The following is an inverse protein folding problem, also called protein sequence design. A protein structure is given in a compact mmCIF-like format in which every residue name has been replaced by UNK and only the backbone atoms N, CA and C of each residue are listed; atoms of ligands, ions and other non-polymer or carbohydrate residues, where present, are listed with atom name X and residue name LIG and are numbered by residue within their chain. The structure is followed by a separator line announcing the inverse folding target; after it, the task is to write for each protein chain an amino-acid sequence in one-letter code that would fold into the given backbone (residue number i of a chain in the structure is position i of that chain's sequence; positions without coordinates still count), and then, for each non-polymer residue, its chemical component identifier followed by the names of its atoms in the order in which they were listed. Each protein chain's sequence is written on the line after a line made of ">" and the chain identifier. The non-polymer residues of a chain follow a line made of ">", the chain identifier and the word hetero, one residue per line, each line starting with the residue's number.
data_IF_718672931746
#
_entry.id   IF_718672931746
#
_cell.length_a   1.000
_cell.length_b   1.000
_cell.length_c   1.000
_cell.angle_alpha   90.00
_cell.angle_beta   90.00
_cell.angle_gamma   90.00
#
_symmetry.space_group_name_H-M   'P 1'
#
loop_
_entity.id
_entity.type
_entity.pdbx_description
1 polymer ?
#
# COMPACT_ATOMS: atom_id res chain seq x y z
N UNK A 1 3.57 20.56 -25.09
CA UNK A 1 2.74 20.47 -23.84
C UNK A 1 3.11 19.39 -22.77
N UNK A 2 3.56 20.41 -21.47
CA UNK A 2 4.28 19.74 -20.34
C UNK A 2 3.18 18.57 -19.83
N UNK A 3 3.49 17.07 -19.87
CA UNK A 3 2.85 16.05 -19.71
C UNK A 3 3.47 15.97 -17.86
N UNK A 4 2.66 15.20 -17.32
CA UNK A 4 3.03 15.18 -15.88
C UNK A 4 3.32 13.40 -16.10
N UNK A 5 4.64 12.58 -15.45
CA UNK A 5 4.78 11.12 -15.86
C UNK A 5 4.72 10.90 -14.24
N UNK A 6 3.75 9.47 -14.10
CA UNK A 6 4.10 8.75 -13.34
C UNK A 6 4.95 7.69 -13.37
N UNK A 7 5.50 7.78 -12.14
CA UNK A 7 6.63 6.15 -12.41
C UNK A 7 6.16 4.80 -11.15
N UNK A 8 5.89 3.79 -11.62
CA UNK A 8 5.39 2.89 -11.05
C UNK A 8 5.48 1.50 -11.32
N UNK A 9 5.86 0.95 -9.96
CA UNK A 9 6.55 -0.64 -10.45
C UNK A 9 5.40 -1.85 -9.91
N UNK A 10 4.70 -1.12 -9.15
CA UNK A 10 3.23 -2.38 -8.31
C UNK A 10 1.66 -2.04 -8.34
N UNK A 11 1.37 -2.56 -7.59
CA UNK A 11 -0.26 -2.78 -8.05
C UNK A 11 -0.75 -1.78 -7.22
N UNK A 12 -0.46 -2.22 -5.80
CA UNK A 12 -0.46 -0.81 -4.97
C UNK A 12 -0.73 0.47 -5.41
N UNK A 13 0.72 0.92 -6.09
CA UNK A 13 0.67 1.94 -6.30
C UNK A 13 -0.34 2.49 -7.73
N UNK A 14 -0.59 1.51 -8.46
CA UNK A 14 -1.95 1.87 -9.52
C UNK A 14 -3.19 2.72 -9.00
N UNK A 15 -3.65 1.54 -7.38
CA UNK A 15 -4.74 2.29 -7.32
C UNK A 15 -4.57 3.60 -6.21
N UNK A 16 -3.84 3.90 -5.90
CA UNK A 16 -3.23 4.86 -5.14
C UNK A 16 -3.26 6.17 -5.89
N UNK A 17 -2.53 6.00 -7.30
CA UNK A 17 -2.40 6.78 -8.39
C UNK A 17 -3.22 7.51 -9.39
N UNK A 18 -4.45 6.44 -9.47
CA UNK A 18 -5.37 6.22 -10.40
C UNK A 18 -6.39 7.77 -10.19
N UNK A 19 -6.69 8.01 -8.94
CA UNK A 19 -7.30 9.26 -9.20
C UNK A 19 -7.02 10.68 -9.34
N UNK A 20 -5.22 10.62 -8.83
CA UNK A 20 -4.72 11.64 -9.17
C UNK A 20 -4.71 11.51 -10.64
N UNK A 21 -3.68 10.51 -11.47
CA UNK A 21 -3.63 10.54 -12.33
C UNK A 21 -4.85 10.90 -13.75
N UNK A 22 -5.96 10.04 -13.39
CA UNK A 22 -7.24 10.58 -13.83
C UNK A 22 -7.83 12.01 -14.51
N UNK A 23 -7.10 13.14 -13.27
CA UNK A 23 -7.26 14.39 -12.56
C UNK A 23 -6.01 15.30 -13.17
N UNK A 24 -5.36 14.54 -13.93
CA UNK A 24 -4.22 15.08 -14.56
C UNK A 24 -4.03 15.00 -16.17
N UNK A 25 -3.27 16.19 -16.82
CA UNK A 25 -2.75 15.31 -18.28
C UNK A 25 -1.62 14.44 -18.03
N UNK A 26 -1.56 13.09 -17.49
CA UNK A 26 -0.38 12.72 -17.01
C UNK A 26 -0.21 10.98 -18.35
N UNK A 27 1.11 10.81 -18.05
CA UNK A 27 1.23 9.19 -18.97
C UNK A 27 1.80 8.49 -17.53
N UNK A 28 1.50 7.25 -17.90
CA UNK A 28 2.04 6.49 -16.45
C UNK A 28 3.30 5.02 -17.16
N UNK A 29 4.21 5.63 -16.42
CA UNK A 29 5.49 4.56 -16.88
C UNK A 29 5.61 3.58 -16.01
N UNK A 30 5.29 2.35 -16.11
CA UNK A 30 5.02 1.15 -15.39
C UNK A 30 6.57 0.05 -16.11
N UNK A 31 7.36 0.35 -14.53
CA UNK A 31 8.43 -0.72 -14.77
C UNK A 31 8.18 -2.12 -14.74
N UNK A 32 6.59 -3.11 -14.13
CA UNK A 32 6.93 -4.42 -13.88
C UNK A 32 7.37 -4.82 -12.71
N UNK A 33 7.84 -4.04 -11.73
CA UNK A 33 8.63 -4.71 -10.92
C UNK A 33 7.57 -6.24 -10.14
N UNK A 34 6.55 -6.34 -10.07
CA UNK A 34 5.85 -7.71 -9.49
C UNK A 34 4.60 -7.48 -10.85
N UNK A 35 5.35 -8.06 -12.18
CA UNK A 35 4.15 -8.40 -12.98
C UNK A 35 4.24 -9.86 -13.13
N UNK A 36 2.85 -10.24 -13.05
CA UNK A 36 1.78 -11.79 -13.61
C UNK A 36 1.04 -11.07 -14.06
N UNK A 37 0.69 -11.47 -15.81
CA UNK A 37 -0.27 -11.26 -16.64
C UNK A 37 -1.80 -11.32 -15.91
N UNK A 38 -1.99 -12.59 -15.38
CA UNK A 38 -3.11 -12.52 -14.88
C UNK A 38 -3.77 -11.84 -13.71
N UNK A 39 -3.02 -11.17 -13.29
CA UNK A 39 -3.45 -10.35 -12.29
C UNK A 39 -3.20 -8.78 -12.39
N UNK A 40 -2.75 -8.25 -13.49
CA UNK A 40 -2.82 -6.95 -14.11
C UNK A 40 -4.09 -5.95 -14.12
N UNK A 41 -4.66 -7.58 -15.02
CA UNK A 41 -5.76 -6.48 -15.90
C UNK A 41 -6.72 -5.33 -15.75
N UNK A 42 -7.48 -5.92 -14.18
CA UNK A 42 -8.03 -5.56 -13.36
C UNK A 42 -7.85 -3.64 -12.63
N UNK A 43 -6.67 -3.71 -12.09
CA UNK A 43 -5.92 -2.67 -11.83
C UNK A 43 -5.81 -1.31 -12.57
N UNK A 44 -5.03 -1.59 -14.17
CA UNK A 44 -5.26 -0.91 -14.98
C UNK A 44 -6.68 0.08 -15.33
N UNK A 45 -7.81 -1.00 -15.12
CA UNK A 45 -9.06 -0.31 -15.39
C UNK A 45 -9.60 0.73 -14.21
N UNK A 46 -8.43 0.89 -13.22
CA UNK A 46 -8.69 2.41 -12.82
C UNK A 46 -8.19 3.30 -13.34
N UNK A 47 -7.32 3.80 -14.13
CA UNK A 47 -6.56 4.27 -14.95
C UNK A 47 -7.58 4.76 -16.17
N UNK A 48 -8.34 5.54 -16.09
CA UNK A 48 -9.35 6.28 -17.31
C UNK A 48 -8.71 7.03 -18.12
N UNK A 49 -8.13 6.96 -19.62
CA UNK A 49 -7.94 7.72 -20.74
C UNK A 49 -6.48 8.18 -20.17
N UNK A 50 -5.42 7.69 -20.36
CA UNK A 50 -4.23 7.50 -19.54
C UNK A 50 -3.61 6.68 -20.67
N UNK A 51 -2.38 7.06 -21.28
CA UNK A 51 -1.58 5.86 -21.71
C UNK A 51 -0.39 5.61 -20.66
N UNK A 52 -0.34 4.22 -20.86
CA UNK A 52 0.15 3.18 -19.98
C UNK A 52 1.66 2.70 -21.25
N UNK A 53 2.62 3.46 -20.41
CA UNK A 53 4.23 2.84 -21.04
C UNK A 53 4.44 1.63 -19.94
N UNK A 54 4.12 0.32 -20.68
CA UNK A 54 5.23 -0.66 -19.74
C UNK A 54 6.21 -1.34 -20.52
N UNK A 55 7.37 -0.80 -19.78
CA UNK A 55 8.99 -1.35 -19.97
C UNK A 55 9.19 -2.20 -19.86
N UNK A 56 8.44 -3.11 -19.29
CA UNK A 56 8.35 -4.96 -19.52
C UNK A 56 10.13 -5.27 -18.82
N UNK A 57 10.77 -4.64 -17.79
CA UNK A 57 12.06 -4.86 -17.06
C UNK A 57 12.14 -6.22 -16.67
N UNK A 58 10.91 -6.96 -16.20
CA UNK A 58 11.24 -8.67 -16.47
C UNK A 58 11.84 -9.01 -16.76
N UNK A 59 11.51 -9.27 -18.18
CA UNK A 59 12.35 -10.29 -18.93
C UNK A 59 13.95 -10.05 -19.07
N UNK A 60 14.50 -8.83 -18.56
CA UNK A 60 15.90 -9.34 -17.85
C UNK A 60 16.60 -10.24 -16.70
N UNK A 61 17.10 -10.81 -17.24
CA UNK A 61 17.69 -11.88 -15.85
C UNK A 61 18.30 -10.31 -14.69
N UNK A 62 17.90 -10.65 -13.50
CA UNK A 62 18.50 -9.74 -12.54
C UNK A 62 17.66 -8.41 -11.87
N UNK A 63 16.84 -8.44 -12.51
CA UNK A 63 15.57 -7.09 -12.62
C UNK A 63 15.82 -6.62 -11.54
N UNK A 64 15.22 -7.75 -10.26
CA UNK A 64 14.73 -7.12 -9.03
C UNK A 64 15.92 -6.75 -8.33
N UNK A 65 17.46 -6.94 -8.68
CA UNK A 65 18.51 -6.25 -7.78
C UNK A 65 19.39 -5.57 -8.62
N UNK A 66 18.69 -4.83 -9.70
CA UNK A 66 19.77 -4.54 -10.48
C UNK A 66 19.26 -2.84 -10.53
N UNK A 67 18.89 -2.04 -9.74
CA UNK A 67 19.14 -0.74 -9.50
C UNK A 67 19.64 0.59 -10.66
N UNK A 68 20.85 -0.01 -10.88
CA UNK A 68 21.75 1.15 -11.91
C UNK A 68 21.21 0.28 -13.58
N UNK A 69 20.23 -0.36 -13.53
CA UNK A 69 20.20 -0.98 -15.02
C UNK A 69 18.79 -0.20 -14.82
N UNK A 70 17.30 -0.69 -14.09
CA UNK A 70 16.39 0.29 -14.63
C UNK A 70 16.47 1.71 -14.16
N UNK A 71 17.49 2.19 -13.21
CA UNK A 71 17.79 3.81 -13.58
C UNK A 71 17.85 4.21 -14.88
N UNK A 72 19.26 3.73 -15.34
CA UNK A 72 19.31 3.66 -17.09
C UNK A 72 18.33 3.80 -17.77
N UNK A 73 17.36 2.69 -18.06
CA UNK A 73 16.53 2.61 -18.85
C UNK A 73 15.08 3.50 -18.47
N UNK A 74 14.82 3.70 -17.48
CA UNK A 74 14.07 5.11 -17.11
C UNK A 74 14.30 6.43 -17.44
N UNK A 75 15.71 6.97 -17.37
CA UNK A 75 16.38 7.48 -17.83
C UNK A 75 15.97 8.01 -18.88
N UNK A 76 16.61 6.69 -20.32
CA UNK A 76 16.67 6.58 -21.72
C UNK A 76 15.08 6.83 -22.01
N UNK A 77 13.87 6.55 -21.23
CA UNK A 77 12.67 6.56 -21.49
C UNK A 77 12.43 8.04 -21.28
N UNK A 78 12.74 8.68 -20.30
CA UNK A 78 12.24 10.01 -19.64
C UNK A 78 12.79 11.10 -20.48
N UNK A 79 14.09 10.64 -21.03
CA UNK A 79 14.41 11.72 -22.12
C UNK A 79 13.60 11.51 -23.33
N UNK A 80 13.34 10.64 -23.75
CA UNK A 80 12.37 10.66 -24.94
C UNK A 80 11.32 11.11 -24.85
N UNK A 81 10.45 11.08 -23.96
CA UNK A 81 8.87 11.71 -23.35
C UNK A 81 8.77 13.24 -22.71
N UNK A 82 10.23 13.67 -23.07
CA UNK A 82 10.25 15.12 -22.68
C UNK A 82 9.33 15.67 -21.90
N UNK A 83 9.42 15.11 -20.59
CA UNK A 83 8.35 15.68 -19.46
C UNK A 83 9.64 16.21 -18.67
N UNK A 84 8.57 17.25 -18.03
CA UNK A 84 9.50 17.67 -16.34
C UNK A 84 8.56 17.71 -15.22
N UNK A 85 7.80 16.70 -15.18
CA UNK A 85 7.25 16.94 -13.79
C UNK A 85 7.35 15.05 -13.35
N UNK A 86 7.84 14.57 -12.86
CA UNK A 86 7.58 13.31 -12.68
C UNK A 86 7.14 13.43 -10.85
N UNK A 87 6.51 12.11 -10.73
CA UNK A 87 5.81 12.12 -9.68
C UNK A 87 5.87 10.07 -9.58
N UNK A 88 6.45 9.90 -8.24
CA UNK A 88 6.94 8.69 -7.78
C UNK A 88 6.28 8.56 -6.38
N UNK A 89 5.96 6.96 -6.05
CA UNK A 89 4.50 6.84 -4.79
C UNK A 89 5.04 5.85 -4.06
N UNK A 90 4.68 5.55 -2.69
CA UNK A 90 5.51 4.75 -1.93
C UNK A 90 7.10 4.24 -1.38
N UNK A 91 7.27 3.16 -1.20
CA UNK A 91 8.63 2.52 -1.18
C UNK A 91 9.34 1.51 -1.68
N UNK A 92 8.97 1.09 -2.86
CA UNK A 92 9.10 0.26 -3.35
C UNK A 92 10.23 0.48 -4.24
N UNK A 93 11.32 -0.64 -5.02
CA UNK A 93 12.78 -0.40 -5.68
C UNK A 93 12.53 0.66 -6.78
N UNK A 94 11.19 1.02 -7.77
CA UNK A 94 10.54 1.26 -9.00
C UNK A 94 10.83 2.91 -8.16
N UNK A 95 10.31 3.46 -7.07
CA UNK A 95 10.18 4.56 -6.93
C UNK A 95 11.40 4.98 -6.13
N UNK A 96 12.05 4.57 -5.23
CA UNK A 96 13.77 4.93 -5.44
C UNK A 96 14.64 4.73 -6.84
N UNK A 97 14.20 4.39 -8.10
CA UNK A 97 14.83 4.27 -8.92
C UNK A 97 14.65 5.07 -9.70
N UNK A 98 12.92 5.25 -10.13
CA UNK A 98 12.21 6.65 -10.59
C UNK A 98 13.03 8.39 -10.09
N UNK A 99 13.27 8.54 -8.54
CA UNK A 99 13.84 9.33 -8.26
C UNK A 99 15.28 9.70 -8.47
N UNK A 100 16.29 9.03 -8.67
CA UNK A 100 17.18 8.98 -9.42
C UNK A 100 17.47 9.13 -10.25
N UNK A 101 16.83 8.74 -11.44
CA UNK A 101 16.22 9.11 -13.01
C UNK A 101 16.27 10.50 -13.14
N UNK A 102 15.21 10.52 -12.04
CA UNK A 102 14.14 12.00 -12.03
C UNK A 102 15.62 13.32 -11.86
N UNK A 103 16.13 12.83 -10.91
CA UNK A 103 17.56 13.77 -10.57
C UNK A 103 18.78 13.88 -11.34
N UNK A 104 18.84 12.71 -11.98
CA UNK A 104 19.89 12.37 -12.69
C UNK A 104 19.91 13.58 -14.44
N UNK A 105 18.47 13.46 -14.67
CA UNK A 105 18.01 14.59 -15.76
C UNK A 105 17.29 15.77 -15.21
N UNK A 106 17.69 16.30 -14.06
CA UNK A 106 17.46 17.65 -13.62
C UNK A 106 16.04 18.16 -13.88
N UNK A 107 15.21 17.01 -13.39
CA UNK A 107 13.94 17.13 -13.36
C UNK A 107 12.93 17.41 -12.46
N UNK A 108 11.46 17.95 -12.19
CA UNK A 108 11.22 18.51 -10.81
C UNK A 108 10.39 16.91 -10.27
N UNK A 109 11.26 16.43 -9.00
CA UNK A 109 10.30 15.40 -8.43
C UNK A 109 9.11 16.02 -7.40
N UNK A 110 8.39 14.59 -7.51
CA UNK A 110 7.15 14.88 -6.49
C UNK A 110 7.25 13.68 -5.98
N UNK A 111 6.53 13.35 -4.30
CA UNK A 111 7.13 12.08 -3.89
C UNK A 111 5.73 12.12 -3.20
N UNK A 112 4.71 11.17 -3.30
CA UNK A 112 3.86 10.84 -2.78
C UNK A 112 3.19 9.84 -1.90
N UNK A 113 2.83 9.93 -0.43
CA UNK A 113 3.09 9.24 0.73
C UNK A 113 4.51 9.78 1.36
N UNK A 114 4.93 10.55 1.07
CA UNK A 114 6.25 10.73 1.62
C UNK A 114 6.30 11.12 3.08
N UNK A 115 7.23 10.61 3.79
CA UNK A 115 7.25 10.90 5.58
C UNK A 115 6.88 9.69 6.25
N UNK A 116 6.41 8.97 5.67
CA UNK A 116 6.29 7.57 6.22
C UNK A 116 7.17 6.52 6.89
N UNK A 117 7.45 6.24 8.11
CA UNK A 117 8.74 5.89 8.70
C UNK A 117 8.31 4.40 9.71
N UNK A 118 8.55 3.34 9.47
CA UNK A 118 9.00 2.51 10.68
C UNK A 118 10.30 2.32 11.22
N UNK A 119 11.00 3.15 11.20
CA UNK A 119 12.13 3.30 11.81
C UNK A 119 13.33 2.17 11.78
N UNK A 120 12.47 1.31 11.30
CA UNK A 120 13.51 -0.32 10.55
C UNK A 120 14.19 -0.48 9.76
N UNK A 121 15.51 0.18 10.08
CA UNK A 121 16.27 0.13 8.49
C UNK A 121 17.02 -1.23 8.28
N UNK A 122 16.30 -2.50 8.96
CA UNK A 122 16.83 -3.41 8.11
C UNK A 122 15.40 -3.89 6.86
N UNK A 123 14.71 -3.01 6.53
CA UNK A 123 13.54 -3.51 5.28
C UNK A 123 14.10 -1.91 4.62
N UNK A 124 14.60 -2.69 3.17
CA UNK A 124 14.67 -2.24 2.12
C UNK A 124 13.72 -0.46 2.30
N UNK A 125 12.96 -0.95 2.04
CA UNK A 125 11.72 -0.14 2.34
C UNK A 125 12.05 1.04 3.21
N UNK A 126 12.65 0.97 3.66
CA UNK A 126 12.94 2.15 4.62
C UNK A 126 13.86 3.12 4.09
N UNK A 127 14.92 2.21 3.79
CA UNK A 127 16.24 3.45 3.06
C UNK A 127 15.03 4.19 1.68
N UNK A 128 14.15 3.29 1.07
CA UNK A 128 13.84 4.22 -0.51
C UNK A 128 13.02 4.93 0.10
N UNK A 129 12.38 5.30 1.32
CA UNK A 129 11.40 5.94 1.80
C UNK A 129 12.44 7.17 1.93
N UNK A 130 13.34 7.08 3.06
CA UNK A 130 14.34 7.85 3.13
C UNK A 130 14.88 8.93 2.01
N UNK A 131 15.50 8.15 1.16
CA UNK A 131 16.69 8.61 0.11
C UNK A 131 15.41 9.28 -1.17
N UNK A 132 14.24 8.53 -1.47
CA UNK A 132 13.41 9.38 -1.93
C UNK A 132 12.45 10.87 -1.55
N UNK A 133 12.42 10.99 0.26
CA UNK A 133 12.39 11.82 0.37
C UNK A 133 13.23 13.18 0.33
N UNK A 134 14.84 13.03 0.63
CA UNK A 134 15.46 13.52 0.05
C UNK A 134 15.76 14.39 -0.75
N UNK A 135 15.30 13.31 -1.89
CA UNK A 135 15.98 13.84 -3.51
C UNK A 135 14.60 14.28 -3.83
N UNK A 136 13.34 14.88 -3.44
CA UNK A 136 12.30 15.21 -3.52
C UNK A 136 12.25 16.60 -3.45
N UNK A 137 11.70 17.64 -5.19
CA UNK A 137 11.73 18.77 -4.60
C UNK A 137 10.08 18.97 -3.91
N UNK A 138 9.10 18.00 -4.38
CA UNK A 138 7.89 18.03 -3.39
C UNK A 138 7.90 17.21 -2.35
N UNK A 139 7.21 17.08 -1.43
CA UNK A 139 6.99 15.68 -0.37
C UNK A 139 5.24 15.60 0.18
N UNK A 140 4.48 14.93 -0.76
CA UNK A 140 2.93 14.74 -0.19
C UNK A 140 2.86 13.92 0.99
N UNK A 141 2.63 14.52 2.23
CA UNK A 141 2.32 13.53 3.57
C UNK A 141 1.25 13.29 3.47
N UNK A 142 0.71 12.22 3.67
CA UNK A 142 -0.73 11.62 4.37
C UNK A 142 -1.01 12.48 5.84
N UNK A 143 -0.11 12.67 6.11
CA UNK A 143 -0.35 12.92 7.83
C UNK A 143 0.63 13.85 8.95
N UNK A 144 -0.02 14.23 9.85
CA UNK A 144 1.23 15.44 10.01
C UNK A 144 2.18 15.28 10.44
N UNK A 145 2.30 13.57 11.06
CA UNK A 145 3.41 12.66 11.93
C UNK A 145 4.24 12.52 10.70
N UNK A 146 3.94 12.48 9.37
CA UNK A 146 4.99 11.97 8.03
C UNK A 146 5.53 13.26 7.56
N UNK A 147 5.23 14.58 7.78
CA UNK A 147 5.60 16.33 7.93
C UNK A 147 6.31 16.13 9.02
N UNK A 148 6.39 15.45 10.59
CA UNK A 148 7.29 16.07 11.68
C UNK A 148 8.60 15.14 11.23
N UNK A 149 8.31 13.70 10.89
CA UNK A 149 9.19 13.03 10.63
C UNK A 149 10.29 13.54 9.56
N UNK A 150 9.72 13.93 8.25
CA UNK A 150 10.92 14.74 7.35
C UNK A 150 11.46 15.66 7.96
N UNK A 151 10.56 16.84 8.67
CA UNK A 151 11.40 18.25 9.05
C UNK A 151 12.32 17.29 10.48
N UNK A 152 12.22 16.59 11.10
CA UNK A 152 13.37 15.71 11.94
C UNK A 152 14.56 15.36 10.99
N UNK A 153 14.05 15.33 10.08
CA UNK A 153 15.57 14.78 9.47
C UNK A 153 16.18 15.71 8.25
N UNK A 154 15.71 16.84 8.40
CA UNK A 154 16.20 18.31 7.44
C UNK A 154 15.56 18.44 6.17
N UNK A 155 14.71 17.83 6.20
CA UNK A 155 13.75 18.33 4.77
C UNK A 155 13.26 19.74 4.68
N UNK A 156 13.40 20.73 3.95
CA UNK A 156 12.79 22.17 4.33
C UNK A 156 11.62 21.93 3.99
N UNK A 157 10.90 22.77 5.40
CA UNK A 157 9.30 23.04 5.13
C UNK A 157 8.98 23.61 4.08
N UNK A 158 9.62 24.48 3.46
CA UNK A 158 8.70 24.75 2.15
C UNK A 158 8.63 23.63 0.53
N UNK A 159 9.28 21.97 1.35
CA UNK A 159 9.33 21.24 0.26
C UNK A 159 8.19 19.96 0.50
N UNK A 160 7.27 20.66 1.95
CA UNK A 160 6.61 19.70 2.56
C UNK A 160 4.93 20.44 2.41
N UNK A 161 4.14 19.37 1.94
CA UNK A 161 2.43 19.58 1.95
C UNK A 161 2.05 18.24 2.54
N UNK A 162 1.45 18.49 3.41
CA UNK A 162 0.02 17.93 4.57
C UNK A 162 -1.01 17.73 3.15
N UNK A 163 -1.50 16.37 2.43
CA UNK A 163 -2.03 16.39 1.43
C UNK A 163 -3.65 15.92 2.22
N UNK A 164 -2.89 14.74 2.64
CA UNK A 164 -4.16 13.38 3.30
C UNK A 164 -3.92 12.11 2.61
N UNK A 165 -4.44 11.06 2.56
CA UNK A 165 -4.17 9.84 1.81
C UNK A 165 -4.90 9.81 0.70
N UNK A 166 -4.71 9.31 -0.57
CA UNK A 166 -5.28 8.57 -1.90
C UNK A 166 -6.32 7.90 -1.57
N UNK A 167 -5.71 6.79 -1.10
CA UNK A 167 -6.44 5.41 -0.64
C UNK A 167 -7.83 5.54 -0.70
N UNK A 168 -8.45 6.83 0.23
CA UNK A 168 -9.89 7.00 0.42
C UNK A 168 -10.74 7.27 -0.79
N UNK A 169 -10.04 8.22 -1.92
CA UNK A 169 -10.60 8.32 -3.36
C UNK A 169 -10.36 6.88 -3.69
N UNK A 170 -9.09 5.68 -4.13
CA UNK A 170 -9.16 5.05 -5.11
C UNK A 170 -9.90 3.73 -4.13
N UNK A 171 -10.90 4.38 -3.33
CA UNK A 171 -12.23 2.88 -2.51
C UNK A 171 -13.27 3.80 -3.03
N UNK A 172 -13.18 5.06 -3.53
CA UNK A 172 -14.27 5.73 -3.97
C UNK A 172 -14.27 5.74 -5.38
N UNK A 173 -13.29 5.21 -6.14
CA UNK A 173 -13.49 4.82 -7.24
C UNK A 173 -14.42 3.34 -7.72
N UNK A 174 -14.22 2.58 -6.65
CA UNK A 174 -14.65 0.79 -6.73
C UNK A 174 -15.91 1.15 -5.93
N UNK A 175 -16.05 1.69 -5.07
CA UNK A 175 -17.10 1.68 -3.95
C UNK A 175 -17.68 2.69 -3.97
N UNK A 176 -19.35 3.37 -4.32
CA UNK A 176 -19.86 4.85 -3.88
C UNK A 176 -20.59 4.57 -2.77
N UNK A 177 -20.34 3.63 -2.26
CA UNK A 177 -21.35 2.88 -0.81
C UNK A 177 -20.74 2.58 0.13
N UNK A 178 -19.51 3.74 0.38
CA UNK A 178 -18.29 3.41 1.79
C UNK A 178 -19.65 3.61 3.27
N UNK A 179 -20.36 4.33 2.92
CA UNK A 179 -21.09 4.69 4.26
C UNK A 179 -22.18 3.30 4.59
N UNK A 180 -22.41 2.77 3.89
CA UNK A 180 -23.38 1.36 3.76
C UNK A 180 -22.47 0.50 4.75
N UNK A 181 -22.58 0.13 5.58
CA UNK A 181 -21.06 -1.56 6.08
C UNK A 181 -22.13 -2.21 6.34
N UNK A 182 -21.94 -3.28 5.52
CA UNK A 182 -22.49 -4.35 5.43
C UNK A 182 -23.12 -5.24 6.52
N UNK A 183 -23.17 -6.44 6.58
CA UNK A 183 -23.35 -7.74 7.46
C UNK A 183 -22.10 -8.37 7.59
N UNK A 184 -21.51 -7.87 9.29
CA UNK A 184 -20.30 -8.78 9.40
C UNK A 184 -20.12 -10.32 9.31
N UNK A 185 -19.40 -11.16 8.44
CA UNK A 185 -19.94 -12.48 7.75
C UNK A 185 -18.41 -13.25 8.09
N UNK A 186 -17.02 -13.09 8.16
CA UNK A 186 -15.89 -13.46 8.13
C UNK A 186 -14.85 -12.66 8.86
N UNK A 187 -14.47 -13.65 9.04
CA UNK A 187 -12.35 -12.94 9.26
C UNK A 187 -12.21 -12.39 7.86
N UNK A 188 -11.44 -11.75 7.25
CA UNK A 188 -10.79 -11.65 6.17
C UNK A 188 -9.01 -11.64 6.66
N UNK A 189 -8.28 -12.29 6.05
CA UNK A 189 -6.85 -12.61 6.22
C UNK A 189 -6.22 -12.23 5.01
N UNK A 190 -5.22 -11.84 5.12
CA UNK A 190 -4.07 -11.43 3.96
C UNK A 190 -2.70 -11.46 4.66
N UNK A 191 -1.56 -12.12 4.09
CA UNK A 191 -0.53 -12.47 4.44
C UNK A 191 0.75 -12.22 3.09
N UNK A 192 1.56 -11.71 3.11
CA UNK A 192 2.34 -11.44 1.83
C UNK A 192 4.25 -10.78 2.42
N UNK A 193 3.90 -10.73 3.88
CA UNK A 193 5.47 -10.28 4.24
C UNK A 193 6.81 -11.15 4.35
N UNK A 194 7.30 -11.34 4.11
CA UNK A 194 8.56 -12.24 4.35
C UNK A 194 8.68 -12.79 5.49
N UNK A 195 8.42 -12.01 6.49
CA UNK A 195 8.78 -12.15 8.17
C UNK A 195 7.62 -13.22 8.72
N UNK A 196 6.64 -13.27 7.65
CA UNK A 196 5.11 -14.00 7.86
C UNK A 196 5.05 -15.13 7.15
N UNK A 197 5.52 -15.29 5.87
CA UNK A 197 5.47 -16.48 5.26
C UNK A 197 6.43 -17.21 4.70
N UNK A 198 7.50 -16.69 4.31
CA UNK A 198 9.02 -17.22 4.03
C UNK A 198 9.19 -18.30 4.89
N UNK A 199 9.16 -18.25 5.81
CA UNK A 199 9.31 -19.39 7.32
C UNK A 199 8.52 -20.60 7.31
N UNK A 200 8.02 -21.85 6.51
CA UNK A 200 7.48 -22.64 7.00
C UNK A 200 6.52 -22.66 8.34
N UNK A 201 7.24 -23.22 9.01
CA UNK A 201 6.86 -23.40 10.96
C UNK A 201 5.88 -21.59 11.09
N UNK A 202 6.60 -20.58 10.71
CA UNK A 202 6.09 -19.62 11.12
C UNK A 202 4.73 -19.35 10.57
N UNK A 203 4.43 -19.68 9.37
CA UNK A 203 3.35 -19.29 8.65
C UNK A 203 2.30 -20.69 8.93
N UNK A 204 2.47 -21.65 8.94
CA UNK A 204 2.00 -23.22 9.43
C UNK A 204 0.66 -22.20 11.07
N UNK A 205 2.18 -22.01 11.53
CA UNK A 205 1.94 -21.94 13.52
C UNK A 205 0.71 -20.73 13.31
N UNK A 206 0.60 -19.42 12.61
CA UNK A 206 -0.21 -18.77 12.58
C UNK A 206 -1.28 -18.72 11.72
N UNK A 207 -1.42 -20.32 10.40
CA UNK A 207 -2.10 -20.44 9.90
C UNK A 207 -3.70 -21.44 11.08
N UNK A 208 -2.43 -22.41 11.56
CA UNK A 208 -3.17 -23.05 12.52
C UNK A 208 -3.34 -22.15 14.09
N UNK A 209 -3.18 -21.59 14.54
CA UNK A 209 -3.61 -20.18 15.64
C UNK A 209 -5.10 -19.32 14.88
N UNK A 210 -5.18 -19.14 13.99
CA UNK A 210 -6.66 -18.63 13.07
C UNK A 210 -7.31 -19.71 13.16
N UNK A 211 -7.29 -20.92 13.04
CA UNK A 211 -8.01 -22.26 12.47
C UNK A 211 -8.72 -22.56 13.97
N UNK A 212 -8.26 -22.25 14.73
CA UNK A 212 -8.44 -22.14 16.80
C UNK A 212 -9.54 -21.38 16.72
N UNK A 213 -10.10 -20.16 16.00
CA UNK A 213 -11.38 -18.92 15.92
C UNK A 213 -12.10 -19.90 16.47
N UNK A 214 -12.35 -21.17 15.92
CA UNK A 214 -13.66 -21.62 14.89
C UNK A 214 -14.72 -20.18 13.99
N UNK A 215 -14.48 -19.49 13.53
CA UNK A 215 -15.09 -18.86 12.58
C UNK A 215 -14.31 -18.51 11.71
N UNK A 216 -15.26 -18.74 10.47
CA UNK A 216 -15.19 -18.51 8.87
C UNK A 216 -14.07 -17.04 8.67
N UNK A 217 -13.28 -17.95 7.58
CA UNK A 217 -11.91 -17.12 7.66
C UNK A 217 -12.33 -16.73 6.16
N UNK A 218 -11.84 -15.81 5.74
CA UNK A 218 -11.64 -15.90 3.93
C UNK A 218 -9.95 -15.38 3.93
N UNK A 219 -9.42 -15.80 2.80
CA UNK A 219 -7.96 -16.07 2.65
C UNK A 219 -7.71 -15.86 1.13
N UNK A 220 -7.69 -14.66 0.49
CA UNK A 220 -7.68 -14.34 -0.76
C UNK A 220 -5.60 -14.68 -0.60
N UNK A 221 -5.30 -15.10 -1.27
CA UNK A 221 -3.81 -15.90 -0.96
C UNK A 221 -3.10 -14.92 -1.93
N UNK A 222 -2.30 -14.29 -1.58
CA UNK A 222 -0.74 -13.46 -2.54
C UNK A 222 -0.12 -14.28 -3.01
N UNK A 223 0.42 -14.16 -4.54
CA UNK A 223 1.25 -15.11 -4.84
C UNK A 223 2.54 -15.19 -4.33
N UNK A 224 3.15 -14.52 -3.96
CA UNK A 224 4.23 -15.23 -2.85
C UNK A 224 3.84 -16.05 -1.35
N UNK A 225 2.86 -15.85 -0.99
CA UNK A 225 2.29 -17.18 0.35
C UNK A 225 1.92 -17.90 -0.52
N UNK A 226 1.23 -18.06 -1.87
CA UNK A 226 0.60 -19.29 -2.37
C UNK A 226 2.37 -19.85 -2.98
N UNK A 227 3.14 -19.69 -3.29
CA UNK A 227 4.72 -20.26 -3.99
C UNK A 227 4.97 -20.67 -2.76
N UNK A 228 4.84 -20.21 -1.43
CA UNK A 228 5.06 -20.93 -0.21
C UNK A 228 4.33 -22.25 0.04
N UNK A 229 3.39 -21.86 0.17
CA UNK A 229 1.69 -22.60 0.64
C UNK A 229 1.69 -24.36 -0.25
N UNK A 230 1.96 -23.94 -1.48
CA UNK A 230 2.31 -25.51 -2.83
C UNK A 230 3.66 -26.23 -2.09
N UNK A 231 4.16 -25.48 -1.61
CA UNK A 231 5.74 -26.31 -1.48
C UNK A 231 5.37 -27.16 -0.22
N UNK A 232 4.16 -26.59 0.88
CA UNK A 232 4.25 -27.39 2.39
C UNK A 232 2.74 -28.47 2.33
N UNK A 233 2.75 -29.30 2.94
CA UNK A 233 2.07 -29.46 3.11
C UNK A 233 0.87 -29.35 4.15
N UNK A 234 0.12 -29.01 3.57
CA UNK A 234 -0.98 -28.18 4.75
C UNK A 234 -2.11 -29.24 5.09
N UNK A 235 -2.25 -29.44 6.10
CA UNK A 235 -3.10 -30.09 6.99
C UNK A 235 -4.60 -29.57 6.73
N UNK A 236 -5.68 -30.16 6.37
CA UNK A 236 -6.97 -29.45 6.33
C UNK A 236 -6.95 -28.32 7.41
N UNK A 237 -7.30 -27.41 7.04
CA UNK A 237 -7.84 -26.06 7.82
C UNK A 237 -9.28 -25.56 7.84
N UNK A 238 -10.10 -25.89 8.65
CA UNK A 238 -11.62 -26.63 8.33
C UNK A 238 -12.43 -24.91 8.13
N UNK A 239 -11.78 -23.72 9.07
CA UNK A 239 -12.53 -22.41 9.06
C UNK A 239 -11.74 -21.66 7.96
N UNK A 240 -10.70 -22.17 7.20
CA UNK A 240 -9.85 -21.17 6.32
C UNK A 240 -10.08 -21.75 4.92
N UNK A 241 -11.38 -20.52 4.24
CA UNK A 241 -11.54 -21.07 2.84
C UNK A 241 -10.16 -19.94 2.15
N UNK A 242 -9.39 -20.73 1.66
CA UNK A 242 -8.80 -20.21 0.09
C UNK A 242 -8.89 -19.57 -0.73
N UNK A 243 -8.85 -18.68 -1.25
CA UNK A 243 -9.07 -17.62 -2.83
C UNK A 243 -7.80 -17.45 -3.50
N UNK A 244 -8.39 -17.50 -5.05
CA UNK A 244 -7.31 -16.54 -5.59
C UNK A 244 -7.29 -15.32 -5.33
N UNK A 245 -6.30 -14.63 -5.50
CA UNK A 245 -5.82 -13.03 -5.43
C UNK A 245 -6.90 -12.64 -6.55
N UNK A 246 -7.64 -11.46 -5.42
CA UNK A 246 -8.47 -10.52 -6.10
C UNK A 246 -8.48 -9.22 -7.23
N UNK A 247 -9.19 -8.96 -7.67
CA UNK A 247 -8.82 -7.55 -8.35
C UNK A 247 -9.55 -6.47 -7.20
N UNK A 248 -8.96 -5.20 -7.41
CA UNK A 248 -9.50 -4.07 -5.99
C UNK A 248 -10.79 -3.69 -5.72
N UNK A 249 -11.33 -3.89 -6.59
CA UNK A 249 -12.96 -4.02 -6.41
C UNK A 249 -13.34 -5.16 -5.62
N UNK A 250 -13.70 -6.47 -5.87
CA UNK A 250 -13.63 -7.56 -5.20
C UNK A 250 -12.99 -7.37 -3.65
N UNK A 251 -11.36 -7.05 -3.74
CA UNK A 251 -10.96 -7.02 -2.26
C UNK A 251 -11.90 -6.01 -1.45
N UNK A 252 -11.95 -4.65 -1.73
CA UNK A 252 -12.85 -3.36 -0.58
C UNK A 252 -14.09 -4.37 -0.76
N UNK A 253 -14.82 -4.83 -1.69
CA UNK A 253 -16.44 -5.79 -1.12
C UNK A 253 -15.60 -6.71 0.09
N UNK A 254 -14.56 -7.44 0.00
CA UNK A 254 -14.11 -8.57 1.24
C UNK A 254 -13.85 -7.79 2.45
N UNK A 255 -13.44 -6.21 2.46
CA UNK A 255 -13.44 -6.04 3.61
C UNK A 255 -13.91 -5.35 3.93
N UNK A 256 -15.35 -4.88 3.29
CA UNK A 256 -16.50 -3.93 3.72
C UNK A 256 -17.67 -4.82 4.65
N UNK A 257 -17.43 -6.54 4.20
CA UNK A 257 -18.45 -7.28 4.56
C UNK A 257 -17.56 -7.94 5.68
N UNK A 258 -16.06 -7.96 5.79
CA UNK A 258 -15.39 -8.49 6.82
C UNK A 258 -16.34 -7.64 8.45
N UNK A 259 -15.93 -8.73 9.18
CA UNK A 259 -16.06 -8.89 10.92
C UNK A 259 -14.84 -7.68 11.40
N UNK A 260 -13.74 -8.57 11.06
CA UNK A 260 -12.68 -8.06 11.22
C UNK A 260 -11.47 -8.46 10.75
N UNK A 261 -10.25 -7.99 10.37
CA UNK A 261 -9.11 -8.18 9.22
C UNK A 261 -7.87 -8.65 10.05
N UNK A 262 -7.31 -9.82 9.99
CA UNK A 262 -5.98 -9.97 10.05
C UNK A 262 -5.18 -9.60 8.76
N UNK A 263 -4.10 -8.65 8.83
CA UNK A 263 -3.17 -8.79 8.04
C UNK A 263 -1.90 -7.66 7.72
N UNK A 264 -0.77 -8.15 7.28
CA UNK A 264 0.63 -7.72 7.45
C UNK A 264 0.97 -6.53 6.50
N UNK A 265 -0.35 -6.04 5.66
CA UNK A 265 -0.22 -5.23 4.28
C UNK A 265 -0.53 -3.25 4.98
N UNK A 266 0.85 -2.71 4.52
CA UNK A 266 0.30 -1.40 4.93
C UNK A 266 -0.45 -0.98 4.27
N UNK A 267 -1.51 -1.04 2.99
CA UNK A 267 -2.07 -0.08 2.44
C UNK A 267 -3.80 -0.93 2.97
N UNK A 268 -3.60 -2.35 3.18
CA UNK A 268 -5.22 -2.81 3.92
C UNK A 268 -5.34 -1.49 5.77
N UNK A 269 -4.22 -0.97 6.32
CA UNK A 269 -4.53 -0.68 7.05
C UNK A 269 -5.74 0.91 7.20
N UNK A 270 -5.40 1.64 5.96
CA UNK A 270 -6.11 2.74 5.49
C UNK A 270 -7.36 2.31 5.29
N UNK A 271 -7.44 1.16 3.89
CA UNK A 271 -8.86 0.39 3.83
C UNK A 271 -9.66 0.11 4.43
N UNK A 272 -9.04 -0.59 5.79
CA UNK A 272 -9.75 -1.29 7.22
C UNK A 272 -10.39 0.07 7.94
N UNK A 273 -9.81 1.44 7.86
CA UNK A 273 -10.41 2.26 8.79
C UNK A 273 -11.49 3.02 7.94
N UNK A 274 -11.36 3.21 6.77
CA UNK A 274 -12.32 3.89 5.46
C UNK A 274 -13.52 2.84 6.23
N UNK A 275 -13.72 1.67 6.56
CA UNK A 275 -15.10 0.87 6.31
C UNK A 275 -15.08 0.38 8.09
N UNK A 276 -13.98 1.12 9.41
CA UNK A 276 -14.26 0.56 10.23
C UNK A 276 -14.03 -0.48 10.99
N UNK A 277 -13.21 -1.31 9.84
CA UNK A 277 -12.94 -2.88 10.70
C UNK A 277 -12.06 -2.63 11.83
N UNK A 278 -12.13 -3.59 12.22
CA UNK A 278 -11.34 -3.60 13.51
C UNK A 278 -9.95 -4.53 12.72
N UNK A 279 -8.38 -4.59 12.74
CA UNK A 279 -7.60 -4.57 11.79
C UNK A 279 -6.74 -5.05 13.22
N UNK A 280 -6.30 -6.39 13.40
CA UNK A 280 -4.84 -7.07 13.88
C UNK A 280 -3.86 -6.97 12.70
N UNK A 281 -2.50 -6.92 13.14
CA UNK A 281 -1.25 -6.59 12.24
C UNK A 281 -0.44 -7.72 13.07
N UNK A 282 -0.16 -8.93 12.37
CA UNK A 282 0.97 -9.62 13.15
C UNK A 282 2.22 -8.80 12.23
N UNK A 283 2.65 -8.21 13.11
CA UNK A 283 4.09 -7.49 12.47
C UNK A 283 4.62 -6.81 14.28
N UNK A 284 5.87 -6.24 14.21
CA UNK A 284 6.59 -5.85 15.12
C UNK A 284 6.67 -4.41 15.38
N UNK A 285 6.33 -3.37 13.88
CA UNK A 285 6.07 -2.49 14.13
C UNK A 285 5.50 -2.11 11.80
N UNK A 286 4.92 -1.05 12.31
CA UNK A 286 3.81 -0.64 11.47
C UNK A 286 4.33 0.99 11.23
N UNK A 287 4.45 1.33 10.25
CA UNK A 287 4.62 2.68 8.99
C UNK A 287 3.55 3.74 9.24
N UNK A 288 2.54 3.37 10.20
CA UNK A 288 1.42 4.28 10.35
C UNK A 288 1.29 4.21 12.03
N UNK A 289 2.03 4.64 12.67
CA UNK A 289 1.76 4.31 14.37
C UNK A 289 0.67 5.44 14.42
N UNK A 290 0.19 6.25 13.93
CA UNK A 290 -0.80 7.06 14.06
C UNK A 290 -2.62 6.69 14.19
N UNK A 291 -2.64 5.16 13.90
CA UNK A 291 -3.88 4.47 13.56
C UNK A 291 -3.83 3.82 14.41
N UNK A 292 -2.81 3.39 15.58
CA UNK A 292 -2.71 1.97 16.71
C UNK A 292 -3.37 2.46 17.26
N UNK A 293 -4.35 1.68 18.02
CA UNK A 293 -5.60 1.80 19.51
C UNK A 293 -6.48 2.24 19.28
N UNK A 294 -6.42 2.92 18.19
CA UNK A 294 -7.66 3.76 17.08
C UNK A 294 -8.45 2.96 15.85
N UNK A 295 -7.47 2.27 15.06
CA UNK A 295 -8.64 0.74 13.98
C UNK A 295 -7.54 -0.06 13.78
N UNK A 296 -6.35 0.01 14.65
CA UNK A 296 -5.73 -1.14 14.45
C UNK A 296 -4.57 -1.40 15.63
N UNK A 297 -4.46 -3.26 15.58
CA UNK A 297 -3.29 -3.78 16.92
C UNK A 297 -2.03 -4.09 16.37
N UNK A 298 -1.40 -3.86 16.56
CA UNK A 298 -0.49 -4.96 16.62
C UNK A 298 -0.12 -6.00 17.88
N UNK A 299 -0.12 -7.14 16.80
CA UNK A 299 0.24 -8.50 17.41
C UNK A 299 1.06 -9.45 16.79
N UNK A 300 2.46 -9.36 18.21
CA UNK A 300 3.54 -9.36 17.62
C UNK A 300 4.02 -11.12 17.96
N UNK A 301 2.77 -11.55 18.70
CA UNK A 301 3.01 -13.46 18.68
C UNK A 301 1.62 -14.05 18.18
N UNK A 302 2.00 -15.26 18.58
CA UNK A 302 0.36 -15.98 18.07
C UNK A 302 -0.52 -16.04 19.12
N UNK A 303 -0.05 -16.18 20.57
CA UNK A 303 -0.67 -16.29 21.98
C UNK A 303 -1.60 -14.44 21.50
N UNK A 304 -0.97 -13.69 21.93
CA UNK A 304 -1.64 -12.17 21.67
C UNK A 304 -2.65 -12.20 20.32
N UNK A 305 -2.77 -12.48 19.32
CA UNK A 305 -3.11 -12.65 18.33
C UNK A 305 -4.51 -13.45 18.56
N UNK A 306 -4.57 -14.57 18.82
CA UNK A 306 -5.58 -15.56 19.13
C UNK A 306 -6.15 -14.68 20.19
N UNK A 307 -5.91 -13.87 21.70
CA UNK A 307 -6.70 -13.31 22.49
C UNK A 307 -7.27 -12.25 22.03
N UNK A 308 -6.42 -11.13 20.59
CA UNK A 308 -6.99 -10.06 21.03
C UNK A 308 -8.27 -9.95 19.50
N UNK A 309 -8.20 -11.47 18.91
CA UNK A 309 -9.18 -12.05 17.83
C UNK A 309 -10.04 -12.57 18.63
N UNK A 310 -10.88 -13.50 19.80
CA UNK A 310 -11.54 -13.65 21.00
C UNK A 310 -11.79 -12.45 21.34
N UNK A 311 -11.57 -11.38 21.97
CA UNK A 311 -11.63 -10.32 22.34
C UNK A 311 -12.59 -9.16 21.34
N UNK A 312 -12.41 -9.37 19.92
CA UNK A 312 -13.60 -8.49 18.92
C UNK A 312 -14.65 -9.47 18.88
N UNK A 313 -14.40 -10.49 18.03
CA UNK A 313 -15.08 -12.07 18.39
C UNK A 313 -16.63 -11.59 19.44
N UNK A 314 -16.13 -11.51 20.90
CA UNK A 314 -16.81 -11.34 21.82
C UNK A 314 -17.32 -10.36 22.28
N UNK A 315 -16.79 -8.85 21.20
CA UNK A 315 -17.83 -7.63 21.53
C UNK A 315 -16.40 -6.78 22.75
N UNK A 316 -15.38 -7.13 23.10
CA UNK A 316 -14.77 -7.18 24.44
C UNK A 316 -13.20 -6.19 23.84
N UNK A 317 -13.10 -5.63 22.44
CA UNK A 317 -11.70 -5.00 21.72
C UNK A 317 -11.65 -3.66 22.15
N UNK A 318 -11.17 -3.35 22.52
CA UNK A 318 -10.27 -1.71 23.00
C UNK A 318 -10.27 -1.23 21.73
N UNK A 319 -10.45 -1.81 20.45
CA UNK A 319 -10.84 -0.37 19.29
C UNK A 319 -12.23 -0.41 19.23
N UNK A 320 -13.19 -0.69 19.70
CA UNK A 320 -15.02 -0.50 19.59
C UNK A 320 -15.12 0.74 19.93
N UNK A 321 -14.79 1.49 20.74
CA UNK A 321 -15.12 2.97 21.00
C UNK A 321 -14.54 3.51 19.88
N UNK A 322 -12.93 3.62 19.81
CA UNK A 322 -11.90 4.34 19.11
C UNK A 322 -12.58 4.20 17.45
N UNK A 323 -13.26 3.01 17.23
CA UNK A 323 -13.55 2.68 15.74
C UNK A 323 -14.54 3.56 15.01
N UNK A 324 -15.66 4.22 15.89
CA UNK A 324 -16.97 4.58 16.28
C UNK A 324 -16.53 5.60 16.56
N UNK A 325 -15.87 6.38 17.15
CA UNK A 325 -15.76 7.90 17.50
C UNK A 325 -14.74 8.78 17.09
N UNK A 326 -13.35 8.35 16.19
CA UNK A 326 -12.02 8.46 16.04
C UNK A 326 -12.78 9.05 14.39
N UNK A 327 -12.35 10.65 14.00
CA UNK A 327 -12.74 11.08 13.07
C UNK A 327 -11.52 9.75 11.93
N UNK A 328 -11.73 9.43 10.24
CA UNK A 328 -11.00 9.80 9.41
C UNK A 328 -9.67 10.61 9.40
N UNK A 329 -8.94 9.37 9.64
CA UNK A 329 -7.77 10.52 9.85
C UNK A 329 -6.90 10.69 8.33
N UNK A 330 -7.60 10.65 7.25
CA UNK A 330 -7.07 11.15 6.15
C UNK A 330 -8.24 11.61 5.12
N UNK A 331 -9.54 11.03 5.54
CA UNK A 331 -10.19 11.29 4.44
C UNK A 331 -11.20 12.56 4.61
N UNK A 332 -11.29 13.48 5.50
CA UNK A 332 -11.71 14.83 5.22
C UNK A 332 -10.51 15.73 4.49
N UNK A 333 -9.83 15.49 4.30
CA UNK A 333 -8.63 16.48 3.47
C UNK A 333 -8.92 15.80 2.30
N UNK A 334 -9.04 16.99 1.29
CA UNK A 334 -9.24 16.46 -0.45
C UNK A 334 -7.71 16.26 -1.22
N UNK A 335 -7.20 15.13 -0.73
CA UNK A 335 -6.16 14.43 -1.42
C UNK A 335 -5.43 15.07 -2.60
N UNK A 336 -6.64 14.68 -3.77
CA UNK A 336 -6.98 15.15 -4.99
C UNK A 336 -6.31 16.69 -5.26
N UNK A 337 -7.01 17.63 -5.14
CA UNK A 337 -7.08 18.63 -5.18
C UNK A 337 -5.46 19.75 -4.36
N UNK A 338 -5.01 18.86 -3.23
CA UNK A 338 -4.25 19.11 -2.90
C UNK A 338 -2.49 18.82 -3.33
N UNK A 339 -2.85 17.62 -3.98
CA UNK A 339 -1.99 17.09 -4.67
C UNK A 339 -1.77 18.08 -5.95
N UNK A 340 -2.85 17.78 -6.64
CA UNK A 340 -2.94 18.62 -8.18
C UNK A 340 -2.05 19.90 -7.83
N UNK A 341 -2.95 21.13 -6.89
CA UNK A 341 -2.41 22.30 -6.65
C UNK A 341 -0.95 22.52 -5.94
N UNK A 342 -0.60 21.51 -5.36
CA UNK A 342 0.94 21.37 -5.17
C UNK A 342 2.10 20.90 -6.53
N UNK A 343 1.40 20.22 -7.75
CA UNK A 343 1.92 20.25 -8.38
C UNK A 343 2.49 21.32 -9.75
N UNK A 344 1.09 22.12 -9.90
CA UNK A 344 0.55 22.83 -10.60
C UNK A 344 1.36 24.31 -10.15
N UNK A 345 1.12 24.63 -8.99
CA UNK A 345 1.77 25.86 -8.23
C UNK A 345 3.32 25.97 -7.98
N UNK A 346 3.74 24.73 -8.42
CA UNK A 346 5.81 24.88 -7.69
C UNK A 346 6.05 24.02 -8.95
#
# INVERSE_FOLDING_TARGET
>A
VNHTIFIIGTRPEITKIAPIANNLNSKILFTGQHFSKNMSNGFFDLIKNREIINLNLKRFKNFDNNIRFIANQLEIKLKKLNANKIIVQGDTNTTLVGAIATKTLNKKLYFIESGMRSFDISQIEEYNRLITSHLADINFCNHITNKENLLNEGVSKSKILVTGSTVYSAVNLVDSSIESIGEKKYILLTLHRPENVDKKEKLLNLLKTINKLNYRVIFPVHPRTKANLDKYDIQKLENIKFLKPKNYKDFIELIKYSKFIISDSGGVQEEAAIYRKPLLIPRQYTERPEMLNKFNILVKNNKELLMQSKNILNGNSCLEKPLLVTPLLYGKMKPIENIINGINNK
#
